data_IF_292233867033
#
_entry.id   IF_292233867033
#
_cell.length_a   1.000
_cell.length_b   1.000
_cell.length_c   1.000
_cell.angle_alpha   90.00
_cell.angle_beta   90.00
_cell.angle_gamma   90.00
#
_symmetry.space_group_name_H-M   'P 1'
#
loop_
_entity.id
_entity.type
_entity.pdbx_description
1 polymer ?
#
# COMPACT_ATOMS: atom_id res chain seq x y z
N UNK A 1 26.72 40.91 15.74
CA UNK A 1 25.28 40.01 16.08
C UNK A 1 25.54 38.97 14.91
N UNK A 2 25.09 37.56 15.63
CA UNK A 2 25.72 36.54 14.95
C UNK A 2 24.41 35.82 13.56
N UNK A 3 25.04 35.38 12.96
CA UNK A 3 25.32 34.02 12.36
C UNK A 3 23.02 33.87 12.41
N UNK A 4 22.69 33.38 11.66
CA UNK A 4 23.11 32.11 10.22
C UNK A 4 21.85 32.01 9.47
N UNK A 5 21.82 32.09 7.81
CA UNK A 5 20.05 32.00 7.35
C UNK A 5 20.59 30.33 7.56
N UNK A 6 20.02 29.94 8.50
CA UNK A 6 20.21 28.52 8.21
C UNK A 6 18.41 28.09 7.52
N UNK A 7 18.45 27.92 6.62
CA UNK A 7 17.17 27.13 5.59
C UNK A 7 17.79 25.89 5.94
N UNK A 8 16.60 24.65 6.17
CA UNK A 8 17.19 23.39 5.62
C UNK A 8 17.08 22.87 4.56
N UNK A 9 18.44 23.27 3.92
CA UNK A 9 18.63 22.65 2.72
C UNK A 9 18.19 21.72 2.23
N UNK A 10 16.59 21.66 2.22
CA UNK A 10 16.17 19.92 1.01
C UNK A 10 17.37 20.21 0.20
N UNK A 11 18.20 19.38 0.30
CA UNK A 11 19.25 18.79 -0.95
C UNK A 11 18.09 18.31 -1.78
N UNK A 12 17.63 18.59 -3.14
CA UNK A 12 17.33 17.89 -3.82
C UNK A 12 17.82 16.66 -4.48
N UNK A 13 17.10 15.80 -3.64
CA UNK A 13 16.93 14.41 -4.23
C UNK A 13 16.18 14.75 -5.04
N UNK A 14 16.90 14.18 -6.22
CA UNK A 14 15.90 13.70 -7.56
C UNK A 14 14.15 13.50 -6.97
N UNK A 15 13.17 14.04 -7.69
CA UNK A 15 12.22 14.03 -7.61
C UNK A 15 11.60 12.04 -8.04
N UNK A 16 11.67 11.13 -7.79
CA UNK A 16 11.38 10.01 -8.14
C UNK A 16 11.91 8.43 -7.37
N UNK A 17 11.97 8.15 -6.35
CA UNK A 17 12.54 6.80 -5.98
C UNK A 17 11.86 6.11 -4.10
N UNK A 18 11.51 7.57 -3.98
CA UNK A 18 10.15 6.73 -2.74
C UNK A 18 9.68 5.94 -2.98
N UNK A 19 9.51 4.71 -2.19
CA UNK A 19 8.42 3.91 -2.58
C UNK A 19 6.76 4.62 -1.99
N UNK A 20 5.90 4.32 -3.47
CA UNK A 20 4.83 4.68 -3.18
C UNK A 20 4.05 4.70 -1.70
N UNK A 21 3.62 5.15 -1.06
CA UNK A 21 3.27 5.23 0.18
C UNK A 21 1.75 4.18 0.59
N UNK A 22 1.77 3.00 1.47
CA UNK A 22 0.63 2.29 1.33
C UNK A 22 -0.75 2.52 0.69
N UNK A 23 -1.15 2.02 0.44
CA UNK A 23 -2.78 1.89 0.39
C UNK A 23 -3.34 1.45 1.04
N UNK A 24 -2.83 0.65 2.08
CA UNK A 24 -3.62 0.07 2.87
C UNK A 24 -2.69 -1.39 3.81
N UNK A 25 -3.27 -2.35 4.25
CA UNK A 25 -2.79 -3.56 5.22
C UNK A 25 -4.06 -5.10 4.48
N UNK A 26 -2.94 -5.42 4.40
CA UNK A 26 -3.13 -6.82 4.10
C UNK A 26 -2.62 -8.14 5.78
N UNK A 27 -3.83 -8.84 5.67
CA UNK A 27 -3.24 -10.04 6.43
C UNK A 27 -4.08 -11.24 5.95
N UNK A 28 -3.32 -12.42 5.85
CA UNK A 28 -3.24 -13.93 5.53
C UNK A 28 -3.71 -14.67 6.51
N UNK A 29 -5.23 -14.86 6.56
CA UNK A 29 -5.58 -15.68 8.22
C UNK A 29 -4.87 -17.21 7.95
N UNK A 30 -4.88 -17.72 9.35
CA UNK A 30 -4.39 -19.14 8.94
C UNK A 30 -5.11 -20.07 8.16
N UNK A 31 -6.35 -19.70 8.04
CA UNK A 31 -7.41 -20.38 6.73
C UNK A 31 -6.84 -20.16 5.70
N UNK A 32 -5.75 -19.16 5.20
CA UNK A 32 -5.60 -18.70 3.97
C UNK A 32 -6.27 -17.51 3.34
N UNK A 33 -7.48 -17.18 3.79
CA UNK A 33 -8.05 -16.14 3.63
C UNK A 33 -7.26 -14.55 3.54
N UNK A 34 -6.88 -13.64 2.04
CA UNK A 34 -6.51 -12.95 2.99
C UNK A 34 -7.77 -11.73 3.25
N UNK A 35 -7.69 -11.31 3.85
CA UNK A 35 -7.97 -9.89 4.11
C UNK A 35 -7.84 -8.52 3.70
N UNK A 36 -8.28 -7.82 2.65
CA UNK A 36 -7.34 -6.86 2.45
C UNK A 36 -8.32 -5.26 3.00
N UNK A 37 -7.40 -4.34 3.18
CA UNK A 37 -8.40 -3.37 4.13
C UNK A 37 -7.29 -1.89 3.23
N UNK A 38 -8.39 -1.75 2.27
CA UNK A 38 -7.84 -0.15 1.63
C UNK A 38 -8.36 0.74 1.77
N UNK A 39 -7.68 1.95 1.62
CA UNK A 39 -7.71 3.27 1.75
C UNK A 39 -7.75 3.99 0.59
N UNK A 40 -8.78 4.65 -0.25
CA UNK A 40 -8.41 5.38 -1.62
C UNK A 40 -8.53 6.46 -1.36
N UNK A 41 -7.88 7.61 -1.52
CA UNK A 41 -8.03 8.84 -1.64
C UNK A 41 -8.40 9.57 -3.49
N UNK A 42 -8.68 10.43 -3.19
CA UNK A 42 -9.49 11.22 -4.46
C UNK A 42 -9.27 13.28 -4.48
N UNK A 43 -9.13 13.84 -5.22
CA UNK A 43 -9.56 15.01 -5.50
C UNK A 43 -10.74 15.71 -4.50
N UNK A 44 -10.47 16.68 -4.73
CA UNK A 44 -11.89 17.16 -3.43
C UNK A 44 -12.21 16.85 -2.30
N UNK A 45 -11.08 16.05 -1.55
CA UNK A 45 -11.16 15.28 0.09
C UNK A 45 -12.02 14.18 -0.06
N UNK A 46 -12.32 13.61 -1.17
CA UNK A 46 -12.80 12.35 -1.16
C UNK A 46 -11.87 11.52 -0.27
N UNK A 47 -12.94 10.25 0.47
CA UNK A 47 -12.19 9.26 1.42
C UNK A 47 -13.10 8.02 0.78
N UNK A 48 -12.35 6.88 0.62
CA UNK A 48 -13.20 5.81 0.77
C UNK A 48 -12.23 4.89 1.33
N UNK A 49 -13.11 3.86 1.92
CA UNK A 49 -12.24 2.86 2.87
C UNK A 49 -13.25 1.13 1.95
N UNK A 50 -12.11 0.18 1.90
CA UNK A 50 -12.83 -1.10 1.16
C UNK A 50 -12.06 -2.10 2.44
N UNK A 51 -13.06 -3.09 2.27
CA UNK A 51 -13.00 -4.66 2.88
C UNK A 51 -12.87 -5.38 1.93
N UNK A 52 -11.85 -6.46 1.43
CA UNK A 52 -12.11 -7.21 0.37
C UNK A 52 -11.32 -8.50 1.47
N UNK A 53 -12.27 -9.41 0.77
CA UNK A 53 -11.78 -10.86 1.62
C UNK A 53 -11.54 -12.11 0.32
N UNK A 54 -10.15 -12.11 0.47
CA UNK A 54 -9.96 -13.51 -0.63
C UNK A 54 -9.93 -14.61 -0.47
N UNK A 55 -10.31 -15.43 -0.81
CA UNK A 55 -10.43 -16.84 -0.27
C UNK A 55 -9.48 -17.40 -1.91
N UNK A 56 -8.73 -18.75 -1.62
CA UNK A 56 -7.46 -18.95 -2.17
C UNK A 56 -8.29 -19.73 -3.68
N UNK A 57 -9.62 -19.69 -4.33
CA UNK A 57 -10.53 -19.98 -5.10
C UNK A 57 -10.69 -18.94 -5.91
N UNK A 58 -10.94 -17.52 -5.29
CA UNK A 58 -11.09 -16.20 -6.25
C UNK A 58 -9.90 -16.07 -7.15
N UNK A 59 -10.37 -15.77 -8.71
CA UNK A 59 -9.46 -15.71 -9.44
C UNK A 59 -8.24 -14.36 -9.09
N UNK A 60 -8.52 -13.58 -8.44
CA UNK A 60 -7.47 -12.66 -8.33
C UNK A 60 -6.74 -12.96 -7.19
N UNK A 61 -6.75 -13.87 -6.17
CA UNK A 61 -6.04 -14.46 -5.42
C UNK A 61 -4.47 -14.42 -5.15
N UNK A 62 -4.12 -15.36 -6.22
CA UNK A 62 -2.59 -15.45 -6.67
C UNK A 62 -1.74 -14.10 -6.97
N UNK A 63 -2.79 -13.74 -7.61
CA UNK A 63 -2.25 -11.97 -7.96
C UNK A 63 -2.15 -11.06 -7.22
N UNK A 64 -3.01 -11.04 -5.90
CA UNK A 64 -3.11 -10.42 -5.11
C UNK A 64 -1.77 -10.79 -3.96
N UNK A 65 -1.68 -12.28 -3.86
CA UNK A 65 -0.52 -12.84 -2.86
C UNK A 65 1.00 -12.29 -3.88
N UNK A 66 1.05 -12.25 -4.96
CA UNK A 66 2.44 -12.31 -5.63
C UNK A 66 2.61 -10.51 -5.55
N UNK A 67 1.63 -9.55 -5.46
CA UNK A 67 1.89 -8.46 -5.54
C UNK A 67 1.96 -7.88 -3.69
N UNK A 68 1.52 -8.57 -3.25
CA UNK A 68 1.78 -8.46 -1.19
C UNK A 68 3.30 -9.31 -1.49
N UNK A 69 4.30 -9.51 -2.34
CA UNK A 69 5.04 -10.07 -2.31
C UNK A 69 5.69 -11.09 -1.92
N UNK A 70 4.36 -12.25 -2.17
CA UNK A 70 4.08 -13.79 -1.46
C UNK A 70 3.50 -13.84 0.01
N UNK A 71 2.71 -13.17 0.61
CA UNK A 71 2.76 -12.97 1.89
C UNK A 71 1.72 -14.98 2.45
N UNK A 72 2.33 -15.51 2.92
CA UNK A 72 2.42 -16.59 3.86
C UNK A 72 1.37 -16.54 5.05
N UNK A 73 0.50 -17.34 5.35
CA UNK A 73 -0.62 -17.57 6.49
C UNK A 73 0.16 -17.45 7.93
N UNK A 74 -0.47 -16.44 8.52
CA UNK A 74 -0.17 -15.69 9.73
C UNK A 74 0.14 -14.19 9.71
N UNK A 75 0.62 -14.57 8.05
CA UNK A 75 1.56 -13.22 7.88
C UNK A 75 0.29 -11.40 7.39
N UNK A 76 1.84 -10.31 7.53
CA UNK A 76 1.11 -9.18 7.32
C UNK A 76 2.45 -8.54 6.40
N UNK A 77 1.27 -7.35 5.72
CA UNK A 77 1.93 -6.73 4.49
C UNK A 77 1.26 -5.66 4.44
N UNK A 78 1.98 -3.87 4.08
CA UNK A 78 1.89 -3.28 3.81
C UNK A 78 1.04 -3.64 2.06
N UNK A 79 -0.53 -2.94 1.86
CA UNK A 79 -0.81 -3.09 0.46
C UNK A 79 0.21 -1.64 -0.37
N UNK A 80 1.17 -2.07 -1.41
CA UNK A 80 1.49 -1.05 -1.90
C UNK A 80 -0.01 -0.49 -3.19
N UNK A 81 -0.22 0.71 -3.91
CA UNK A 81 -0.77 0.86 -4.60
C UNK A 81 -0.60 0.04 -6.02
N UNK A 82 -2.29 -0.66 -6.50
CA UNK A 82 -2.10 -1.33 -7.38
C UNK A 82 -2.31 -0.78 -8.82
N UNK A 83 -1.44 -1.56 -9.32
CA UNK A 83 -1.53 -1.03 -11.11
C UNK A 83 -2.74 -0.53 -11.65
N UNK A 84 -2.97 0.50 -13.00
CA UNK A 84 -3.70 0.39 -13.55
C UNK A 84 -4.90 -0.77 -13.90
N UNK A 85 -6.22 -0.75 -13.07
CA UNK A 85 -7.02 -2.08 -14.45
C UNK A 85 -6.62 -3.23 -13.48
N UNK A 86 -6.08 -3.35 -11.95
CA UNK A 86 -6.38 -4.92 -12.08
C UNK A 86 -7.62 -5.23 -10.64
N UNK A 87 -8.49 -4.27 -11.09
CA UNK A 87 -9.78 -4.25 -10.39
C UNK A 87 -10.61 -4.08 -11.01
#
# INVERSE_FOLDING_TARGET
MSSDPRTPTHSDGLPGDEPPEPIGSAHMREDGIVELRLVATAPGAILGEALFLLKPDDPRYQGVVDHLGGLTRGGYAPVPPFPPGVF
#
